data_IF_401577436486
#
_entry.id   IF_401577436486
#
_cell.length_a   1.000
_cell.length_b   1.000
_cell.length_c   1.000
_cell.angle_alpha   90.00
_cell.angle_beta   90.00
_cell.angle_gamma   90.00
#
_symmetry.space_group_name_H-M   'P 1'
#
loop_
_entity.id
_entity.type
_entity.pdbx_description
1 polymer ?
#
# COMPACT_ATOMS: atom_id res chain seq x y z
N UNK A 1 4.11 -8.97 6.55
CA UNK A 1 5.40 -8.35 5.65
C UNK A 1 5.15 -7.56 4.62
N UNK A 2 4.54 -8.04 3.70
CA UNK A 2 4.02 -6.85 2.93
C UNK A 2 3.46 -5.84 3.26
N UNK A 3 2.65 -5.66 3.74
CA UNK A 3 1.67 -4.87 4.50
C UNK A 3 2.87 -3.76 5.47
N UNK A 4 3.78 -4.43 6.32
CA UNK A 4 4.25 -3.48 6.98
C UNK A 4 6.00 -2.79 5.96
N UNK A 5 5.83 -3.98 4.84
CA UNK A 5 6.48 -2.69 3.81
C UNK A 5 5.97 -2.21 2.90
N UNK A 6 5.00 -1.67 2.82
CA UNK A 6 3.72 -0.54 2.24
C UNK A 6 4.09 0.36 3.05
N UNK A 7 3.76 0.20 4.49
CA UNK A 7 4.09 1.40 5.83
C UNK A 7 5.32 2.09 5.37
N UNK A 8 6.47 1.09 5.96
CA UNK A 8 7.91 1.40 5.75
C UNK A 8 8.24 2.43 4.78
N UNK A 9 7.79 1.70 3.49
CA UNK A 9 8.14 2.51 2.14
C UNK A 9 8.01 4.00 2.47
N UNK A 10 6.47 4.19 2.58
CA UNK A 10 5.68 5.53 2.67
C UNK A 10 5.83 6.05 4.38
N UNK A 11 6.45 5.98 5.12
CA UNK A 11 7.13 6.56 5.98
C UNK A 11 8.30 7.38 5.61
N UNK A 12 7.95 8.76 5.95
CA UNK A 12 8.95 10.03 5.90
C UNK A 12 10.53 9.68 6.45
N UNK A 13 11.75 10.39 6.97
CA UNK A 13 12.31 10.04 7.40
C UNK A 13 12.60 10.74 8.68
N UNK A 14 11.09 11.37 9.80
CA UNK A 14 11.01 12.23 10.17
C UNK A 14 10.22 11.45 10.77
N UNK A 15 9.50 10.68 10.76
CA UNK A 15 8.70 8.91 11.76
C UNK A 15 6.91 8.92 11.28
N UNK A 16 6.96 10.04 10.19
CA UNK A 16 5.73 9.92 9.88
C UNK A 16 5.16 9.59 8.96
N UNK A 17 4.00 9.85 8.08
CA UNK A 17 2.92 9.25 6.70
C UNK A 17 2.09 10.31 6.65
N UNK A 18 2.36 10.41 5.10
CA UNK A 18 1.15 11.53 4.34
C UNK A 18 0.02 10.18 3.94
N UNK A 19 -0.89 10.51 4.54
CA UNK A 19 -2.11 9.49 4.33
C UNK A 19 -2.44 9.66 2.78
N UNK A 20 -2.83 9.01 1.60
CA UNK A 20 -2.44 8.85 -0.13
C UNK A 20 -4.41 9.44 0.11
N UNK A 21 -4.98 9.41 0.78
CA UNK A 21 -6.62 9.69 0.59
C UNK A 21 -6.82 11.05 1.05
N UNK A 22 -6.35 11.04 2.33
CA UNK A 22 -6.71 12.70 2.84
C UNK A 22 -5.81 13.50 2.57
N UNK A 23 -4.33 13.20 2.60
CA UNK A 23 -3.43 14.25 2.76
C UNK A 23 -2.61 14.17 4.20
N UNK A 24 -3.52 13.84 5.36
CA UNK A 24 -3.22 14.46 6.45
C UNK A 24 -1.98 13.81 7.18
N UNK A 25 -1.02 14.46 7.44
CA UNK A 25 0.59 13.78 8.42
C UNK A 25 0.09 12.73 9.68
N UNK A 26 0.23 11.63 9.98
CA UNK A 26 0.64 10.81 10.97
C UNK A 26 1.50 10.51 11.50
N UNK A 27 1.73 10.07 12.65
CA UNK A 27 2.60 9.45 12.93
C UNK A 27 2.78 7.85 12.25
N UNK A 28 3.98 7.34 12.26
CA UNK A 28 3.39 5.57 11.36
C UNK A 28 2.82 4.82 12.04
N UNK A 29 3.01 4.66 13.48
CA UNK A 29 1.92 3.53 14.44
C UNK A 29 0.43 3.76 13.93
N UNK A 30 0.00 5.03 13.13
CA UNK A 30 -1.46 5.40 12.89
C UNK A 30 -1.24 4.70 11.41
N UNK A 31 -0.22 4.11 10.58
CA UNK A 31 -0.42 3.56 9.71
C UNK A 31 -1.13 2.95 8.84
N UNK A 32 -2.29 2.19 8.51
CA UNK A 32 -2.76 0.76 7.73
C UNK A 32 -1.92 0.91 6.59
N UNK A 33 -2.14 -0.50 5.84
CA UNK A 33 -1.78 -0.53 4.26
C UNK A 33 -2.99 -0.69 3.87
N UNK A 34 -3.35 0.84 3.13
CA UNK A 34 -4.74 0.19 2.14
C UNK A 34 -4.69 0.00 1.13
N UNK A 35 -5.45 -0.69 0.51
CA UNK A 35 -5.46 -1.10 -0.64
C UNK A 35 -7.01 -0.25 -1.45
N UNK A 36 -6.34 0.34 -2.95
CA UNK A 36 -7.44 0.84 -3.55
C UNK A 36 -8.09 0.12 -4.20
N UNK A 37 -7.89 -1.08 -4.97
CA UNK A 37 -8.80 -1.95 -5.54
C UNK A 37 -8.59 -2.89 -4.31
N UNK A 38 -9.68 -3.77 -3.83
CA UNK A 38 -9.97 -4.56 -2.59
C UNK A 38 -9.35 -5.76 -2.72
N UNK A 39 -8.41 -5.65 -1.83
CA UNK A 39 -7.77 -7.31 -1.31
C UNK A 39 -8.80 -8.40 -1.55
N UNK A 40 -9.43 -8.53 -1.90
CA UNK A 40 -10.53 -9.56 -2.32
C UNK A 40 -9.74 -10.23 -4.00
N UNK A 41 -9.41 -9.08 -4.43
CA UNK A 41 -8.89 -9.17 -5.67
C UNK A 41 -7.09 -9.74 -5.93
N UNK A 42 -7.15 -10.69 -6.04
CA UNK A 42 -5.91 -11.49 -5.88
C UNK A 42 -4.79 -10.85 -7.04
N UNK A 43 -5.06 -10.70 -7.79
CA UNK A 43 -4.28 -9.94 -8.97
C UNK A 43 -3.69 -8.68 -8.63
N UNK A 44 -4.42 -7.64 -7.79
CA UNK A 44 -3.62 -6.44 -7.94
C UNK A 44 -3.63 -6.61 -5.44
N UNK A 45 -4.08 -7.46 -5.08
CA UNK A 45 -3.36 -7.56 -3.63
C UNK A 45 -2.21 -7.20 -3.22
N UNK A 46 -1.32 -7.78 -3.73
CA UNK A 46 0.37 -7.49 -3.43
C UNK A 46 0.82 -6.51 -4.66
N UNK A 47 -0.11 -6.06 -5.55
CA UNK A 47 0.66 -4.85 -6.70
C UNK A 47 1.08 -3.95 -5.40
N UNK A 48 2.17 -3.30 -5.49
CA UNK A 48 2.58 -1.89 -4.53
C UNK A 48 2.27 -1.11 -5.00
N UNK A 49 1.70 -0.68 -6.16
CA UNK A 49 1.07 0.31 -6.67
C UNK A 49 -0.34 0.44 -6.22
N UNK A 50 -0.75 -0.38 -6.09
CA UNK A 50 -2.03 -0.62 -5.23
C UNK A 50 -2.67 -0.37 -3.82
N UNK A 51 -0.94 -0.34 -3.13
CA UNK A 51 -1.48 -0.20 -2.00
C UNK A 51 -0.58 0.81 -1.08
N UNK A 52 -1.24 1.43 -0.24
CA UNK A 52 -0.41 2.82 0.21
C UNK A 52 -0.54 2.88 1.24
N UNK A 53 0.39 3.87 2.26
CA UNK A 53 -0.04 4.46 3.80
C UNK A 53 -1.36 5.00 3.42
N UNK A 54 -2.22 4.90 4.78
CA UNK A 54 -3.69 5.81 4.57
C UNK A 54 -4.11 5.49 5.99
N UNK A 55 -4.86 6.60 6.11
CA UNK A 55 -4.72 6.80 7.81
C UNK A 55 -6.14 5.83 8.34
N UNK A 56 -6.12 5.77 9.70
CA UNK A 56 -7.03 4.20 9.97
C UNK A 56 -8.55 5.28 9.80
N UNK A 57 -8.92 6.44 10.12
CA UNK A 57 -10.18 7.25 9.35
C UNK A 57 -10.88 6.86 8.24
N UNK A 58 -9.77 7.03 7.00
CA UNK A 58 -10.17 6.81 5.83
C UNK A 58 -9.87 5.47 5.49
N UNK A 59 -9.35 4.64 5.93
CA UNK A 59 -9.00 3.13 5.78
C UNK A 59 -10.72 2.51 6.50
N UNK A 60 -10.61 2.55 7.53
CA UNK A 60 -11.73 1.94 8.69
C UNK A 60 -12.91 2.27 8.63
N UNK A 61 -13.37 4.00 8.44
CA UNK A 61 -14.18 4.73 9.02
C UNK A 61 -15.25 4.94 7.42
N UNK A 62 -13.83 5.05 6.39
CA UNK A 62 -14.67 5.53 5.31
C UNK A 62 -14.93 4.88 3.69
N UNK A 63 -14.30 3.69 4.53
CA UNK A 63 -14.34 2.77 3.34
C UNK A 63 -13.24 3.04 2.28
N UNK A 64 -12.58 2.98 2.34
CA UNK A 64 -10.98 3.40 1.85
C UNK A 64 -11.00 4.50 0.93
N UNK A 65 -11.95 5.63 1.56
CA UNK A 65 -11.87 6.90 0.57
C UNK A 65 -11.65 6.86 -0.89
N UNK A 66 -11.97 5.93 -1.33
CA UNK A 66 -11.79 5.86 -3.22
C UNK A 66 -11.98 6.74 -3.83
N UNK A 67 -12.49 7.64 -3.60
CA UNK A 67 -12.12 8.64 -4.86
C UNK A 67 -11.30 9.54 -4.48
N UNK A 68 -10.82 10.02 -3.20
CA UNK A 68 -10.24 11.01 -2.91
C UNK A 68 -8.26 9.93 -2.59
N UNK A 69 -9.02 8.63 -2.64
CA UNK A 69 -7.21 7.73 -2.62
C UNK A 69 -7.31 7.75 -4.66
N UNK A 70 -7.79 7.78 -5.24
CA UNK A 70 -7.98 7.81 -6.78
C UNK A 70 -6.92 8.99 -7.30
N UNK A 71 -7.74 10.22 -6.63
CA UNK A 71 -6.81 11.54 -6.79
C UNK A 71 -5.46 11.62 -6.58
N UNK A 72 -4.82 10.66 -4.92
CA UNK A 72 -3.15 10.52 -4.69
C UNK A 72 -2.41 9.59 -5.65
N UNK A 73 -3.60 8.54 -5.89
CA UNK A 73 -2.52 7.93 -6.78
C UNK A 73 -2.07 8.17 -8.13
N UNK A 74 -2.77 9.12 -8.87
CA UNK A 74 -2.34 10.02 -9.87
C UNK A 74 -1.40 11.11 -9.26
N UNK A 75 -1.51 11.69 -8.31
CA UNK A 75 -0.53 12.53 -8.09
C UNK A 75 0.70 12.13 -7.93
N UNK A 76 0.91 9.75 -7.13
CA UNK A 76 1.82 9.83 -6.81
C UNK A 76 2.62 9.35 -7.98
N UNK A 77 1.46 8.31 -9.17
CA UNK A 77 2.03 7.90 -9.92
C UNK A 77 2.20 8.31 -11.58
N UNK A 78 0.59 9.20 -11.72
CA UNK A 78 0.48 9.54 -13.14
C UNK A 78 -1.12 8.67 -13.25
N UNK A 79 -1.52 9.69 -14.12
CA UNK A 79 -3.21 8.57 -14.65
C UNK A 79 -2.94 7.40 -15.54
N UNK A 80 -1.87 7.22 -16.75
CA UNK A 80 -1.43 6.19 -16.99
C UNK A 80 -1.66 5.35 -16.20
N UNK A 81 -0.37 4.94 -15.05
CA UNK A 81 -0.54 3.87 -14.08
C UNK A 81 -2.10 3.72 -13.95
N UNK A 82 -2.42 4.47 -12.96
CA UNK A 82 -3.69 3.82 -12.56
C UNK A 82 -4.26 3.76 -13.26
N UNK A 83 -4.79 3.84 -14.40
CA UNK A 83 -5.70 2.97 -15.70
C UNK A 83 -5.09 2.00 -15.63
N UNK A 84 -3.99 1.62 -15.99
CA UNK A 84 -3.23 0.31 -16.22
C UNK A 84 -3.46 -0.42 -14.68
N UNK A 85 -3.98 -0.01 -13.80
CA UNK A 85 -3.74 -0.88 -12.71
C UNK A 85 -5.10 -1.21 -12.43
N UNK A 86 -6.27 -0.23 -12.79
CA UNK A 86 -7.26 -0.52 -12.55
C UNK A 86 -8.00 -1.24 -13.32
N UNK A 87 -7.30 -1.69 -14.43
CA UNK A 87 -7.30 -2.73 -15.88
C UNK A 87 -7.31 -4.00 -14.94
N UNK A 88 -6.40 -4.55 -14.36
CA UNK A 88 -6.00 -5.46 -13.32
C UNK A 88 -6.91 -5.84 -12.81
N UNK A 89 -8.01 -5.08 -11.96
CA UNK A 89 -9.18 -5.52 -11.43
C UNK A 89 -9.68 -7.16 -11.78
N UNK A 90 -10.40 -7.22 -13.10
CA UNK A 90 -10.70 -8.13 -13.52
C UNK A 90 -10.18 -9.58 -14.02
N UNK A 91 -8.86 -9.47 -13.63
CA UNK A 91 -7.63 -10.67 -13.70
C UNK A 91 -7.37 -11.64 -13.23
N UNK A 92 -7.78 -12.63 -13.39
CA UNK A 92 -8.00 -13.83 -12.58
C UNK A 92 -6.47 -14.04 -11.45
N UNK A 93 -5.88 -14.39 -10.65
CA UNK A 93 -4.59 -14.12 -10.17
C UNK A 93 -4.82 -15.83 -8.73
N UNK A 94 -4.54 -16.39 -9.00
CA UNK A 94 -4.23 -17.32 -7.88
C UNK A 94 -2.42 -17.57 -7.07
N UNK A 95 -2.29 -17.51 -6.01
CA UNK A 95 -0.35 -18.02 -5.35
C UNK A 95 -0.11 -18.83 -4.96
N UNK A 96 0.37 -19.75 -5.43
CA UNK A 96 0.56 -20.86 -4.73
C UNK A 96 1.58 -20.97 -3.45
N UNK A 97 1.79 -21.66 -2.79
CA UNK A 97 2.34 -21.99 -1.38
C UNK A 97 3.76 -21.66 -1.44
N UNK A 98 4.59 -21.85 -2.46
CA UNK A 98 5.44 -21.61 -3.23
C UNK A 98 5.98 -19.82 -3.23
N UNK A 99 4.86 -19.35 -3.92
CA UNK A 99 4.91 -18.13 -4.16
C UNK A 99 4.25 -17.14 -2.95
N UNK A 100 3.44 -17.59 -2.02
CA UNK A 100 3.42 -16.76 -0.69
C UNK A 100 4.53 -16.86 0.20
N UNK A 101 5.45 -18.24 0.47
CA UNK A 101 6.50 -18.01 0.89
C UNK A 101 7.75 -17.14 0.40
N UNK A 102 7.57 -17.20 -1.29
CA UNK A 102 8.77 -16.34 -1.58
C UNK A 102 8.39 -15.05 -1.34
N UNK A 103 6.90 -14.74 -1.39
CA UNK A 103 6.70 -13.17 -0.80
C UNK A 103 7.12 -12.51 0.86
N UNK A 104 6.86 -13.63 1.36
CA UNK A 104 7.46 -13.59 2.75
C UNK A 104 8.60 -12.74 2.86
N UNK A 105 9.45 -13.77 1.90
CA UNK A 105 11.23 -13.66 2.23
C UNK A 105 11.44 -12.47 1.87
N UNK A 106 10.86 -11.92 0.61
CA UNK A 106 11.61 -11.12 -0.19
C UNK A 106 11.45 -9.56 0.76
N UNK A 107 9.89 -9.56 1.08
CA UNK A 107 9.56 -8.62 1.85
C UNK A 107 10.34 -8.55 3.40
N UNK A 108 10.53 -9.47 3.83
CA UNK A 108 10.86 -9.54 5.59
C UNK A 108 12.61 -9.13 5.32
N UNK A 109 12.80 -8.93 3.93
CA UNK A 109 14.45 -8.40 3.68
C UNK A 109 14.79 -6.89 3.73
N UNK A 110 13.44 -7.03 2.78
CA UNK A 110 13.55 -5.67 2.40
C UNK A 110 12.75 -4.63 3.55
N UNK A 111 12.31 -5.32 4.44
CA UNK A 111 11.88 -4.86 5.78
C UNK A 111 12.51 -4.42 7.28
N UNK A 112 13.81 -5.56 7.02
CA UNK A 112 14.40 -5.07 7.75
C UNK A 112 15.76 -4.06 7.56
N UNK A 113 15.92 -4.05 6.18
CA UNK A 113 16.78 -3.00 5.87
C UNK A 113 15.97 -1.26 5.84
N UNK A 114 14.83 -1.12 5.68
CA UNK A 114 13.64 -0.09 5.94
C UNK A 114 13.99 0.32 7.02
N UNK A 115 13.83 -0.50 8.05
CA UNK A 115 13.97 -0.39 9.67
C UNK A 115 14.64 0.13 9.87
N UNK A 116 15.66 -0.23 9.36
CA UNK A 116 17.82 0.30 9.86
C UNK A 116 17.68 1.66 9.06
N UNK A 117 16.93 1.61 7.86
CA UNK A 117 17.20 3.15 7.25
C UNK A 117 16.35 4.37 8.03
N UNK A 118 15.25 3.92 8.56
CA UNK A 118 13.90 4.70 9.39
C UNK A 118 14.19 4.64 10.61
N UNK A 119 15.26 4.37 11.24
CA UNK A 119 15.61 3.69 12.77
C UNK A 119 14.05 3.41 13.58
N UNK A 120 14.14 2.63 12.87
CA UNK A 120 12.61 1.94 13.37
C UNK A 120 13.03 0.49 14.16
#
# INVERSE_FOLDING_TARGET
EFSLFIRLRDCMPNGYFKCISCGQIKPFEQADNGHYINRQHMSTRFDEMNCNAQCRHCNRFMEGNIQNYRKGLIAKYGEQRVVLLEAKQGISRKFTDFEYEQLIKYYKALNKKLKKERGL
#
